data_IF_920876070108
#
_entry.id   IF_920876070108
#
_cell.length_a   1.000
_cell.length_b   1.000
_cell.length_c   1.000
_cell.angle_alpha   90.00
_cell.angle_beta   90.00
_cell.angle_gamma   90.00
#
_symmetry.space_group_name_H-M   'P 1'
#
loop_
_entity.id
_entity.type
_entity.pdbx_description
1 polymer ?
#
# COMPACT_ATOMS: atom_id res chain seq x y z
N UNK A 1 -10.23 -3.03 6.39
CA UNK A 1 -9.40 -1.37 5.55
C UNK A 1 -7.63 -1.70 5.83
N UNK A 2 -7.09 -0.21 4.97
CA UNK A 2 -5.78 -0.02 5.08
C UNK A 2 -6.03 1.49 5.47
N UNK A 3 -5.00 1.39 7.16
CA UNK A 3 -5.15 3.25 7.51
C UNK A 3 -3.49 2.95 6.77
N UNK A 4 -3.81 4.52 6.30
CA UNK A 4 -2.50 4.59 5.41
C UNK A 4 -1.99 6.16 6.20
N UNK A 5 -0.76 5.83 6.55
CA UNK A 5 -0.15 7.27 7.31
C UNK A 5 0.63 8.29 6.36
N UNK A 6 0.03 8.87 6.00
CA UNK A 6 0.61 10.07 5.14
C UNK A 6 0.73 11.67 6.12
N UNK A 7 1.41 12.07 6.35
CA UNK A 7 2.22 13.39 6.80
C UNK A 7 1.54 13.16 8.70
N UNK A 8 1.83 11.79 9.08
CA UNK A 8 1.46 11.95 10.38
C UNK A 8 -0.35 12.08 10.41
N UNK A 9 -0.92 12.41 9.84
CA UNK A 9 -2.15 11.63 9.96
C UNK A 9 -2.87 10.51 9.21
N UNK A 10 -3.88 9.72 10.02
CA UNK A 10 -3.85 8.08 9.25
C UNK A 10 -5.14 8.38 8.64
N UNK A 11 -5.03 8.39 7.14
CA UNK A 11 -6.13 8.35 5.98
C UNK A 11 -6.73 6.78 6.19
N UNK A 12 -8.13 6.40 6.20
CA UNK A 12 -8.45 5.33 5.85
C UNK A 12 -8.61 4.94 4.28
N UNK A 13 -7.84 4.02 3.66
CA UNK A 13 -8.36 3.16 2.24
C UNK A 13 -8.75 1.99 2.19
N UNK A 14 -9.88 1.85 1.11
CA UNK A 14 -10.26 0.52 0.74
C UNK A 14 -9.23 0.03 -0.62
N UNK A 15 -9.28 -1.46 -0.32
CA UNK A 15 -8.30 -2.03 -1.51
C UNK A 15 -8.34 -1.81 -2.66
N UNK A 16 -9.36 -1.09 -3.02
CA UNK A 16 -9.64 -0.82 -4.75
C UNK A 16 -8.20 0.64 -4.58
N UNK A 17 -8.36 1.52 -3.56
CA UNK A 17 -7.54 2.98 -3.31
C UNK A 17 -5.83 2.28 -3.01
N UNK A 18 -6.10 1.43 -2.37
CA UNK A 18 -4.17 1.26 -2.10
C UNK A 18 -3.98 0.58 -3.40
N UNK A 19 -4.96 -0.42 -4.56
CA UNK A 19 -4.38 -0.84 -5.86
C UNK A 19 -4.17 0.50 -6.81
N UNK A 20 -5.36 1.04 -6.32
CA UNK A 20 -4.55 2.41 -7.25
C UNK A 20 -3.22 3.10 -6.26
N UNK A 21 -2.81 3.43 -5.60
CA UNK A 21 -1.54 3.14 -5.21
C UNK A 21 -0.33 2.96 -5.45
N UNK A 22 -0.70 1.55 -6.03
CA UNK A 22 0.50 0.44 -5.99
C UNK A 22 0.88 1.34 -7.72
N UNK A 23 -0.60 1.11 -8.48
CA UNK A 23 -0.43 1.58 -9.91
C UNK A 23 0.31 2.85 -10.25
N UNK A 24 0.07 3.70 -9.38
CA UNK A 24 0.92 5.35 -9.61
C UNK A 24 1.84 5.23 -8.59
N UNK A 25 2.39 4.73 -7.68
CA UNK A 25 3.85 4.52 -6.91
C UNK A 25 5.08 3.79 -7.52
N UNK A 26 4.54 2.72 -7.58
CA UNK A 26 5.10 1.34 -8.07
C UNK A 26 5.77 2.22 -9.88
N UNK A 27 7.12 2.30 -9.87
CA UNK A 27 7.19 2.92 -10.95
C UNK A 27 7.63 1.83 -11.75
N UNK A 28 8.38 1.73 -13.41
CA UNK A 28 8.52 1.07 -14.11
C UNK A 28 9.24 -0.42 -13.51
N UNK A 29 10.56 0.30 -13.10
CA UNK A 29 11.77 -0.21 -13.11
C UNK A 29 11.32 -1.13 -11.67
N UNK A 30 10.42 -1.11 -10.74
CA UNK A 30 9.87 -1.61 -9.88
C UNK A 30 9.01 -2.96 -10.28
N UNK A 31 8.66 -2.68 -11.10
CA UNK A 31 7.23 -3.65 -11.88
C UNK A 31 7.55 -4.47 -12.84
N UNK A 32 9.34 -3.90 -13.26
CA UNK A 32 9.96 -5.11 -14.57
C UNK A 32 10.89 -5.74 -13.57
N UNK A 33 11.54 -5.56 -12.20
CA UNK A 33 11.92 -6.44 -11.32
C UNK A 33 11.06 -7.37 -10.48
N UNK A 34 9.60 -7.46 -11.13
CA UNK A 34 8.83 -8.73 -10.87
C UNK A 34 8.46 -8.00 -9.57
N UNK A 35 8.25 -6.57 -9.19
CA UNK A 35 7.24 -6.21 -7.60
C UNK A 35 6.25 -6.04 -8.44
N UNK A 36 5.14 -7.34 -7.97
CA UNK A 36 3.32 -7.73 -8.31
C UNK A 36 2.50 -6.75 -6.88
N UNK A 37 1.29 -6.66 -7.24
CA UNK A 37 0.76 -5.73 -6.09
C UNK A 37 0.68 -6.84 -4.47
N UNK A 38 1.02 -7.60 -4.29
CA UNK A 38 1.16 -8.55 -2.86
C UNK A 38 2.24 -7.98 -2.55
N UNK A 39 3.79 -8.21 -3.22
CA UNK A 39 4.87 -7.86 -2.73
C UNK A 39 4.96 -6.31 -1.99
N UNK A 40 4.57 -5.77 -3.03
CA UNK A 40 4.60 -4.43 -2.62
C UNK A 40 3.54 -4.40 -1.46
N UNK A 41 2.47 -4.49 -1.55
CA UNK A 41 1.84 -4.31 -0.40
C UNK A 41 2.15 -4.81 1.54
N UNK A 42 3.21 -6.07 0.82
CA UNK A 42 3.70 -6.76 2.10
C UNK A 42 4.96 -5.77 2.58
N UNK A 43 5.80 -5.51 1.57
CA UNK A 43 6.29 -4.23 2.28
C UNK A 43 5.68 -2.82 2.70
N UNK A 44 5.26 -2.51 2.47
CA UNK A 44 4.26 -0.94 2.55
C UNK A 44 4.10 -1.21 4.10
N UNK A 45 3.62 -2.65 4.22
CA UNK A 45 2.91 -3.54 5.76
C UNK A 45 4.09 -3.30 6.71
N UNK A 46 4.73 -3.88 6.21
CA UNK A 46 6.67 -4.00 6.87
C UNK A 46 7.30 -2.85 7.70
N UNK A 47 7.01 -1.83 6.24
CA UNK A 47 7.43 -0.39 6.46
C UNK A 47 6.23 0.48 7.39
N UNK A 48 5.14 -0.29 8.07
CA UNK A 48 3.88 0.69 8.77
C UNK A 48 3.40 1.58 7.88
N UNK A 49 3.59 1.69 6.83
CA UNK A 49 3.21 2.82 5.68
C UNK A 49 1.73 2.68 5.69
N UNK A 50 1.10 1.23 5.18
CA UNK A 50 0.08 0.66 5.08
C UNK A 50 -0.07 -0.44 6.60
N UNK A 51 -1.14 -0.14 7.82
CA UNK A 51 -1.67 -1.02 8.24
C UNK A 51 -2.85 -1.45 8.18
N UNK A 52 -2.95 -2.62 7.91
CA UNK A 52 -4.34 -3.49 7.90
C UNK A 52 -5.23 -3.36 9.11
N UNK A 53 -6.24 -2.48 8.87
CA UNK A 53 -7.19 -2.58 9.67
C UNK A 53 -8.36 -3.78 9.73
N UNK A 54 -8.11 -4.57 10.68
CA UNK A 54 -9.14 -5.83 11.53
C UNK A 54 -10.17 -5.29 11.40
N UNK A 55 -11.42 -5.74 11.00
CA UNK A 55 -13.32 -5.52 11.25
C UNK A 55 -12.79 -6.58 12.78
N UNK A 56 -13.33 -5.04 13.50
CA UNK A 56 -13.76 -5.79 15.12
C UNK A 56 -15.04 -5.53 15.06
#
# INVERSE_FOLDING_TARGET
MFAYYEDGKPKRYSMRKVYRFFCKKAGKEQKDQGTDFISWLSEMEKMQILIREEAG
#
